data_IF_392069566708
#
_entry.id   IF_392069566708
#
_cell.length_a   1.000
_cell.length_b   1.000
_cell.length_c   1.000
_cell.angle_alpha   90.00
_cell.angle_beta   90.00
_cell.angle_gamma   90.00
#
_symmetry.space_group_name_H-M   'P 1'
#
loop_
_entity.id
_entity.type
_entity.pdbx_description
1 polymer ?
#
# COMPACT_ATOMS: atom_id res chain seq x y z
N UNK A 1 16.55 -9.66 19.71
CA UNK A 1 15.79 -8.24 20.45
C UNK A 1 14.66 -9.30 21.02
N UNK A 2 14.02 -8.86 22.50
CA UNK A 2 13.36 -9.01 23.29
C UNK A 2 12.18 -8.31 23.52
N UNK A 3 11.22 -9.53 23.69
CA UNK A 3 10.02 -8.72 23.17
C UNK A 3 9.41 -7.03 23.79
N UNK A 4 10.10 -7.28 25.50
CA UNK A 4 10.40 -5.95 26.34
C UNK A 4 11.19 -4.80 25.72
N UNK A 5 12.59 -4.99 25.17
CA UNK A 5 13.18 -4.22 24.81
C UNK A 5 12.17 -3.61 23.40
N UNK A 6 11.66 -4.73 22.68
CA UNK A 6 10.82 -4.13 21.28
C UNK A 6 10.18 -3.15 21.87
N UNK A 7 8.73 -3.50 22.86
CA UNK A 7 7.71 -2.44 23.52
C UNK A 7 8.13 -1.27 23.68
N UNK A 8 9.57 -1.58 24.66
CA UNK A 8 10.05 0.00 25.37
C UNK A 8 9.96 0.98 23.77
N UNK A 9 11.10 0.36 23.07
CA UNK A 9 11.59 1.17 21.65
C UNK A 9 10.37 1.51 20.66
N UNK A 10 9.08 0.81 21.13
CA UNK A 10 7.71 0.97 19.91
C UNK A 10 7.29 2.43 20.77
N UNK A 11 7.40 2.27 22.68
CA UNK A 11 6.65 3.22 23.34
C UNK A 11 7.55 4.65 22.92
N UNK A 12 8.99 4.75 23.47
CA UNK A 12 9.89 5.94 22.75
C UNK A 12 9.26 6.08 21.31
N UNK A 13 9.22 5.77 20.46
CA UNK A 13 8.94 5.92 18.97
C UNK A 13 7.83 6.87 18.89
N UNK A 14 6.80 6.09 19.44
CA UNK A 14 5.08 6.54 19.67
C UNK A 14 4.97 7.97 20.65
N UNK A 15 6.09 7.71 21.13
CA UNK A 15 5.85 9.65 21.88
C UNK A 15 6.29 10.21 21.15
N UNK A 16 7.90 10.39 20.25
CA UNK A 16 8.68 11.17 19.71
C UNK A 16 7.85 11.45 18.31
N UNK A 17 6.78 10.51 17.69
CA UNK A 17 6.39 10.40 16.58
C UNK A 17 5.06 10.84 16.16
N UNK A 18 4.16 11.08 17.79
CA UNK A 18 2.91 11.03 17.42
C UNK A 18 2.07 12.13 16.49
N UNK A 19 3.09 13.32 16.52
CA UNK A 19 1.77 14.19 15.81
C UNK A 19 2.12 13.82 14.36
N UNK A 20 3.49 13.52 13.86
CA UNK A 20 3.78 13.37 12.69
C UNK A 20 2.78 11.47 12.09
N UNK A 21 2.52 10.89 13.13
CA UNK A 21 1.89 9.31 13.03
C UNK A 21 0.18 9.90 12.57
N UNK A 22 -0.33 11.15 13.65
CA UNK A 22 -1.34 11.64 13.18
C UNK A 22 -1.98 11.94 12.08
N UNK A 23 -1.54 12.58 11.86
CA UNK A 23 -0.78 13.65 10.40
C UNK A 23 -0.77 13.00 9.08
N UNK A 24 -0.17 11.41 9.79
CA UNK A 24 -0.24 10.72 8.52
C UNK A 24 -1.05 9.96 8.27
N UNK A 25 -1.63 9.74 9.08
CA UNK A 25 -3.23 8.91 9.44
C UNK A 25 -4.31 9.52 8.71
N UNK A 26 -4.52 10.79 8.93
CA UNK A 26 -5.03 11.94 8.81
C UNK A 26 -4.73 11.70 7.05
N UNK A 27 -3.77 11.87 6.53
CA UNK A 27 -3.74 11.83 4.87
C UNK A 27 -3.81 10.32 4.63
N UNK A 28 -3.73 9.40 4.99
CA UNK A 28 -3.99 7.94 4.81
C UNK A 28 -5.56 7.83 4.45
N UNK A 29 -6.24 8.78 5.79
CA UNK A 29 -7.74 8.28 5.78
C UNK A 29 -8.41 9.35 4.09
N UNK A 30 -7.51 10.16 4.19
CA UNK A 30 -8.05 11.57 3.46
C UNK A 30 -8.05 10.85 1.79
N UNK A 31 -6.43 10.26 1.52
CA UNK A 31 -6.65 9.44 0.25
C UNK A 31 -7.42 7.89 -0.22
N UNK A 32 -7.85 7.48 1.14
CA UNK A 32 -8.82 6.73 1.21
C UNK A 32 -10.40 7.12 0.10
N UNK A 33 -10.76 7.97 1.27
CA UNK A 33 -11.64 8.95 0.66
C UNK A 33 -11.54 9.22 -0.27
N UNK A 34 -10.64 10.05 -1.64
CA UNK A 34 -10.63 10.07 -2.63
C UNK A 34 -10.68 9.06 -3.35
N UNK A 35 -10.00 8.02 -3.42
CA UNK A 35 -10.05 6.71 -4.17
C UNK A 35 -11.67 6.34 -4.17
N UNK A 36 -12.19 6.56 -3.15
CA UNK A 36 -13.60 5.68 -2.91
C UNK A 36 -14.38 7.17 -4.07
N UNK A 37 -14.12 8.24 -3.38
CA UNK A 37 -15.54 9.02 -3.74
C UNK A 37 -15.30 10.02 -5.51
N UNK A 38 -13.47 10.50 -5.54
CA UNK A 38 -13.15 10.62 -7.17
C UNK A 38 -11.54 10.53 -7.37
N UNK A 39 -12.26 8.90 -7.48
CA UNK A 39 -10.93 8.25 -8.73
C UNK A 39 -10.38 9.63 -9.78
N UNK A 40 -9.03 9.60 -9.96
CA UNK A 40 -8.47 10.59 -11.08
C UNK A 40 -6.92 10.55 -10.95
N UNK A 41 -6.24 11.48 -11.72
CA UNK A 41 -5.12 11.40 -11.77
C UNK A 41 -4.75 12.21 -10.73
N UNK A 42 -5.20 13.59 -10.34
CA UNK A 42 -4.88 13.88 -8.75
C UNK A 42 -4.99 13.08 -7.83
N UNK A 43 -5.86 12.23 -7.43
CA UNK A 43 -5.83 10.97 -6.68
C UNK A 43 -4.77 10.18 -6.58
N UNK A 44 -4.88 9.56 -8.06
CA UNK A 44 -3.53 8.88 -8.10
C UNK A 44 -2.24 9.26 -7.31
N UNK A 45 -1.71 10.99 -7.85
CA UNK A 45 -0.47 11.43 -7.39
C UNK A 45 -0.51 11.76 -5.86
N UNK A 46 -1.22 11.82 -5.12
CA UNK A 46 -1.77 12.03 -3.85
C UNK A 46 -1.40 10.86 -3.11
N UNK A 47 -2.10 9.49 -3.41
CA UNK A 47 -1.58 8.21 -2.74
C UNK A 47 -0.49 8.26 -3.05
N UNK A 48 0.52 7.97 -4.30
CA UNK A 48 1.64 7.53 -4.71
C UNK A 48 2.59 8.47 -4.11
N UNK A 49 2.13 9.78 -3.52
CA UNK A 49 3.26 10.76 -2.89
C UNK A 49 3.14 10.82 -1.30
N UNK A 50 2.14 10.27 -1.18
CA UNK A 50 2.08 9.68 0.36
C UNK A 50 2.19 8.77 0.69
N UNK A 51 2.11 7.40 0.02
CA UNK A 51 2.70 6.23 0.35
C UNK A 51 4.42 6.21 0.06
N UNK A 52 5.17 6.76 -0.98
CA UNK A 52 6.59 7.10 -0.91
C UNK A 52 6.99 7.89 0.10
N UNK A 53 6.13 9.33 0.82
CA UNK A 53 7.11 9.65 1.72
C UNK A 53 6.78 8.90 3.11
N UNK A 54 5.38 8.02 3.42
CA UNK A 54 5.31 7.28 4.34
C UNK A 54 6.34 5.98 4.55
N UNK A 55 6.58 5.11 3.35
CA UNK A 55 7.55 4.85 3.32
C UNK A 55 9.31 4.89 3.40
N UNK A 56 9.42 6.29 2.96
CA UNK A 56 10.62 6.93 3.41
C UNK A 56 11.06 7.22 4.61
N UNK A 57 9.80 7.72 5.30
CA UNK A 57 9.34 8.14 6.68
C UNK A 57 9.95 6.99 7.49
N UNK A 58 8.70 5.79 7.33
CA UNK A 58 9.39 4.66 8.11
C UNK A 58 10.86 3.72 7.98
N UNK A 59 11.66 4.00 6.71
CA UNK A 59 12.73 3.24 6.00
C UNK A 59 13.90 4.59 7.29
N UNK A 60 13.56 5.59 6.91
CA UNK A 60 14.93 6.23 7.96
C UNK A 60 14.39 6.51 9.59
N UNK A 61 13.16 6.57 10.01
CA UNK A 61 12.79 7.25 11.18
C UNK A 61 13.14 5.49 12.30
N UNK A 62 12.04 5.21 11.54
CA UNK A 62 11.71 3.65 12.36
C UNK A 62 13.33 2.90 12.71
N UNK A 63 13.43 1.80 10.85
CA UNK A 63 14.18 1.21 10.93
C UNK A 63 15.80 1.59 11.07
N UNK A 64 16.33 3.07 10.78
CA UNK A 64 17.60 3.23 11.06
C UNK A 64 17.64 3.76 12.64
N UNK A 65 16.66 4.98 13.15
CA UNK A 65 16.96 5.44 14.46
C UNK A 65 16.20 4.39 15.34
N UNK A 66 15.10 4.01 15.52
CA UNK A 66 14.39 3.67 16.52
C UNK A 66 14.85 2.09 17.01
N UNK A 67 14.36 1.19 15.99
CA UNK A 67 14.77 -0.31 16.15
C UNK A 67 16.13 -0.68 16.02
N UNK A 68 16.70 -0.07 15.37
CA UNK A 68 18.86 -0.09 15.11
C UNK A 68 18.97 -1.68 15.20
N UNK A 69 19.06 -2.26 14.90
CA UNK A 69 18.87 -4.00 14.50
C UNK A 69 19.67 -4.36 13.07
N UNK A 70 20.59 -5.22 13.00
CA UNK A 70 20.86 -5.81 12.15
C UNK A 70 19.87 -5.94 11.30
N UNK A 71 18.71 -6.71 11.12
CA UNK A 71 17.44 -7.66 10.39
C UNK A 71 17.21 -6.10 9.88
N UNK A 72 16.57 -5.05 11.12
CA UNK A 72 15.75 -3.44 10.70
C UNK A 72 17.17 -2.99 9.29
N UNK A 73 18.28 -2.53 9.77
CA UNK A 73 19.34 -1.87 8.79
C UNK A 73 19.34 -2.64 7.55
N UNK A 74 20.11 -3.94 7.59
CA UNK A 74 20.00 -4.25 6.34
C UNK A 74 19.42 -4.97 5.47
N UNK A 75 17.75 -4.99 6.10
CA UNK A 75 16.78 -5.67 5.04
C UNK A 75 15.65 -4.97 5.33
N UNK A 76 14.99 -4.32 6.45
CA UNK A 76 14.15 -3.56 6.83
C UNK A 76 13.83 -2.00 6.15
N UNK A 77 15.11 -1.55 6.34
CA UNK A 77 15.12 -0.25 6.01
C UNK A 77 16.07 -0.23 4.26
N UNK A 78 16.60 -0.92 3.68
CA UNK A 78 16.73 -1.05 1.92
C UNK A 78 15.41 -1.16 1.36
N UNK A 79 14.48 -2.29 1.97
CA UNK A 79 13.29 -2.31 1.45
C UNK A 79 12.18 -1.47 1.28
N UNK A 80 12.26 -0.84 2.37
CA UNK A 80 11.17 0.86 2.32
C UNK A 80 11.71 1.62 1.65
N UNK A 81 13.10 1.45 1.25
CA UNK A 81 13.66 2.35 0.47
C UNK A 81 13.30 2.22 -1.26
N UNK A 82 13.67 0.63 -1.48
CA UNK A 82 13.07 0.42 -2.75
C UNK A 82 11.26 0.94 -2.95
N UNK A 83 10.51 0.16 -1.92
CA UNK A 83 9.33 0.85 -2.20
C UNK A 83 8.63 2.21 -2.25
N UNK A 84 9.94 2.78 -1.35
CA UNK A 84 9.81 4.64 -2.00
C UNK A 84 9.86 5.13 -3.04
N UNK A 85 11.22 4.34 -4.08
CA UNK A 85 11.81 4.77 -5.56
C UNK A 85 10.42 4.10 -6.27
N UNK A 86 9.41 2.84 -6.33
CA UNK A 86 9.02 2.74 -6.70
C UNK A 86 7.80 3.73 -6.66
N UNK A 87 7.12 3.48 -5.75
CA UNK A 87 6.32 4.60 -6.17
C UNK A 87 6.51 6.29 -6.20
N UNK A 88 7.52 6.85 -6.38
CA UNK A 88 8.28 8.06 -6.70
C UNK A 88 7.86 7.84 -7.96
N UNK A 89 9.04 6.89 -8.78
CA UNK A 89 9.62 6.52 -10.37
C UNK A 89 7.32 6.56 -10.99
N UNK A 90 6.85 5.80 -10.28
CA UNK A 90 5.04 5.29 -10.97
C UNK A 90 4.76 6.62 -10.82
N UNK A 91 4.79 7.89 -9.91
CA UNK A 91 4.22 9.43 -10.21
C UNK A 91 4.74 9.68 -11.33
N UNK A 92 6.05 9.33 -12.23
CA UNK A 92 6.04 9.59 -13.45
C UNK A 92 5.76 9.56 -14.60
N UNK A 93 6.16 8.26 -14.68
CA UNK A 93 5.41 6.83 -15.14
C UNK A 93 4.20 6.80 -15.44
N UNK A 94 3.20 7.83 -14.13
CA UNK A 94 1.55 7.46 -14.73
C UNK A 94 1.15 5.58 -14.75
N UNK A 95 2.13 4.52 -14.67
CA UNK A 95 1.27 3.24 -15.44
C UNK A 95 0.10 2.80 -14.25
N UNK A 96 0.26 3.30 -12.46
CA UNK A 96 -0.72 2.58 -11.79
C UNK A 96 -1.30 3.40 -11.78
N UNK A 97 -3.08 3.15 -11.84
CA UNK A 97 -4.20 4.31 -11.29
C UNK A 97 -4.95 3.66 -10.15
N UNK A 98 -5.10 3.91 -9.53
CA UNK A 98 -5.81 3.99 -8.13
C UNK A 98 -7.20 3.91 -8.26
N UNK A 99 -8.16 2.93 -8.72
CA UNK A 99 -9.46 3.10 -8.88
C UNK A 99 -10.27 1.43 -8.33
N UNK A 100 -11.15 1.95 -7.72
CA UNK A 100 -11.65 0.56 -7.12
C UNK A 100 -12.12 -0.48 -8.24
N UNK A 101 -12.23 -2.08 -7.26
CA UNK A 101 -12.02 -3.12 -8.63
C UNK A 101 -13.93 -2.98 -8.98
N UNK A 102 -14.31 -2.99 -10.59
CA UNK A 102 -15.42 -3.19 -10.90
C UNK A 102 -16.30 -4.03 -10.07
N UNK A 103 -15.82 -5.30 -9.74
CA UNK A 103 -16.27 -6.25 -8.93
C UNK A 103 -16.60 -5.73 -7.29
N UNK A 104 -17.84 -5.55 -7.28
CA UNK A 104 -18.55 -4.96 -5.76
C UNK A 104 -17.96 -6.16 -4.55
N UNK A 105 -17.51 -7.43 -4.74
CA UNK A 105 -17.13 -8.23 -3.81
C UNK A 105 -15.96 -8.01 -3.22
N UNK A 106 -15.13 -7.66 -4.49
CA UNK A 106 -13.47 -7.13 -4.50
C UNK A 106 -13.39 -5.90 -3.43
N UNK A 107 -14.32 -4.62 -4.32
CA UNK A 107 -14.32 -3.39 -3.47
C UNK A 107 -14.91 -4.05 -2.03
N UNK A 108 -15.91 -4.59 -1.33
CA UNK A 108 -15.48 -4.81 0.25
C UNK A 108 -14.36 -5.29 0.78
N UNK A 109 -14.04 -6.15 0.10
CA UNK A 109 -12.52 -6.90 0.52
C UNK A 109 -11.53 -5.79 0.74
N UNK A 110 -11.59 -5.47 -0.11
CA UNK A 110 -10.78 -3.98 0.27
C UNK A 110 -10.59 -2.69 1.36
N UNK A 111 -11.86 -2.65 1.52
CA UNK A 111 -12.36 -1.99 2.38
C UNK A 111 -12.14 -2.34 3.93
N UNK A 112 -12.71 -3.83 3.76
CA UNK A 112 -12.61 -4.69 5.11
C UNK A 112 -11.06 -4.65 5.27
N UNK A 113 -10.23 -4.46 4.29
CA UNK A 113 -8.62 -4.55 4.46
C UNK A 113 -8.14 -3.68 4.99
N UNK A 114 -8.29 -2.25 4.32
CA UNK A 114 -7.99 -1.00 4.62
C UNK A 114 -8.26 -0.70 6.39
N UNK A 115 -9.78 -0.79 6.42
CA UNK A 115 -10.79 -0.80 7.95
C UNK A 115 -9.94 -2.10 8.68
N UNK A 116 -9.36 -3.21 8.56
CA UNK A 116 -8.43 -3.68 9.40
C UNK A 116 -7.33 -2.92 9.78
N UNK A 117 -6.26 -2.65 8.55
CA UNK A 117 -5.01 -1.97 8.85
C UNK A 117 -5.62 -0.30 9.97
N UNK A 118 -6.34 0.14 9.77
CA UNK A 118 -6.79 1.10 11.10
C UNK A 118 -7.32 0.98 12.10
N UNK A 119 -7.43 -0.42 12.16
CA UNK A 119 -8.53 -0.93 13.37
C UNK A 119 -7.02 -1.46 14.63
N UNK A 120 -5.85 -1.59 13.52
CA UNK A 120 -4.71 -2.44 14.72
C UNK A 120 -4.51 -1.77 15.98
N UNK A 121 -4.63 -0.36 16.40
CA UNK A 121 -4.64 -0.18 17.92
C UNK A 121 -5.73 -0.83 18.49
N UNK A 122 -6.96 -0.77 18.02
CA UNK A 122 -8.08 -1.28 18.98
C UNK A 122 -7.78 -2.62 18.72
N UNK A 123 -7.39 -3.47 18.05
CA UNK A 123 -6.89 -5.19 17.93
C UNK A 123 -6.16 -4.94 19.24
N UNK A 124 -4.75 -4.29 18.91
CA UNK A 124 -3.80 -4.21 20.30
C UNK A 124 -4.56 -4.26 21.58
N UNK A 125 -5.00 -3.25 21.56
CA UNK A 125 -6.01 -3.00 23.25
C UNK A 125 -6.88 -3.88 23.48
N UNK A 126 -7.99 -4.18 22.79
CA UNK A 126 -8.60 -5.22 23.17
C UNK A 126 -8.25 -6.46 23.26
N UNK A 127 -7.32 -6.89 22.45
CA UNK A 127 -7.03 -8.38 22.51
C UNK A 127 -5.42 -8.43 23.27
N UNK A 128 -4.00 -7.59 23.26
CA UNK A 128 -3.31 -7.66 23.95
C UNK A 128 -3.08 -7.16 25.59
N UNK A 129 -3.92 -6.04 25.64
CA UNK A 129 -4.19 -5.87 26.45
C UNK A 129 -2.91 -4.11 26.49
N UNK A 130 -2.51 -3.94 25.38
CA UNK A 130 -1.48 -2.92 25.14
C UNK A 130 -1.91 -1.50 25.36
N UNK A 131 -1.94 -0.95 26.16
CA UNK A 131 -2.34 0.84 26.18
C UNK A 131 -0.90 1.67 25.24
N UNK A 132 -1.44 3.30 25.06
CA UNK A 132 -0.22 4.02 24.76
C UNK A 132 0.22 4.36 25.69
N UNK A 133 1.64 4.33 25.62
CA UNK A 133 2.54 4.22 24.17
C UNK A 133 2.90 3.21 23.63
N UNK A 134 2.85 1.85 24.56
CA UNK A 134 2.85 0.83 24.24
C UNK A 134 2.48 0.08 23.14
N UNK A 135 1.55 0.32 21.78
CA UNK A 135 0.67 0.01 21.28
C UNK A 135 0.92 0.60 19.62
N UNK A 136 1.00 -0.61 18.86
CA UNK A 136 1.20 -0.54 17.32
C UNK A 136 0.19 0.48 16.77
N UNK A 137 0.77 1.39 16.44
CA UNK A 137 -0.27 2.75 15.61
C UNK A 137 -0.48 2.37 14.18
N UNK A 138 -1.54 2.66 13.60
CA UNK A 138 -1.79 2.26 12.39
C UNK A 138 -0.72 2.82 10.96
N UNK A 139 0.29 3.72 11.47
CA UNK A 139 1.39 4.27 10.30
C UNK A 139 2.93 3.25 11.14
N UNK A 140 2.23 2.36 11.67
CA UNK A 140 3.70 1.50 11.78
C UNK A 140 4.17 0.55 10.59
N UNK A 141 5.47 0.33 10.28
CA UNK A 141 5.28 -0.48 8.68
C UNK A 141 4.39 -1.34 8.45
N UNK A 142 4.14 -2.46 9.86
CA UNK A 142 3.24 -3.48 9.35
C UNK A 142 1.77 -3.41 8.65
N UNK A 143 0.88 -2.23 9.60
CA UNK A 143 -0.26 -1.94 9.00
C UNK A 143 -0.05 -0.62 7.71
N UNK A 144 1.08 -0.42 7.75
CA UNK A 144 1.24 0.60 6.63
C UNK A 144 1.19 -0.08 5.07
N UNK A 145 2.19 -1.23 5.31
CA UNK A 145 2.06 -2.53 3.82
C UNK A 145 0.99 -2.89 4.04
N UNK A 146 0.15 -3.33 4.85
CA UNK A 146 -0.83 -3.97 4.64
C UNK A 146 -1.71 -3.12 4.07
N UNK A 147 -1.81 -1.70 4.49
CA UNK A 147 -2.39 -0.77 3.51
C UNK A 147 -2.79 -0.71 2.12
N UNK A 148 -0.86 -0.49 1.61
CA UNK A 148 -0.17 -0.37 0.81
C UNK A 148 -0.93 -1.43 -0.48
N UNK A 149 -0.53 -2.32 -0.13
CA UNK A 149 -0.63 -3.43 -0.43
C UNK A 149 -2.51 -3.51 -0.65
N UNK A 150 -3.21 -3.88 -0.12
CA UNK A 150 -4.72 -3.24 -0.04
C UNK A 150 -5.10 -2.47 -1.06
N UNK A 151 -4.18 -0.94 -1.32
CA UNK A 151 -4.54 -0.14 -2.55
C UNK A 151 -4.29 -0.73 -3.76
N UNK A 152 -2.74 -1.35 -4.01
CA UNK A 152 -2.18 -2.06 -5.05
C UNK A 152 -3.22 -2.72 -5.62
N UNK A 153 -3.73 -3.73 -4.20
CA UNK A 153 -4.62 -4.94 -5.45
C UNK A 153 -6.19 -4.45 -5.53
N UNK A 154 -6.31 -3.05 -5.11
CA UNK A 154 -7.60 -2.66 -5.61
C UNK A 154 -7.16 -1.77 -6.53
N UNK A 155 -6.55 -1.35 -7.12
CA UNK A 155 -5.47 -0.62 -8.57
C UNK A 155 -5.48 -1.26 -9.59
N UNK A 156 -5.21 -3.17 -9.37
CA UNK A 156 -4.40 -3.52 -10.03
C UNK A 156 -5.65 -3.79 -11.32
N UNK A 157 -5.90 -3.69 -12.60
CA UNK A 157 -6.33 -3.88 -13.72
C UNK A 157 -6.86 -5.82 -13.04
N UNK A 158 -8.13 -6.10 -13.61
CA UNK A 158 -8.79 -7.55 -13.32
C UNK A 158 -7.90 -8.45 -14.39
N UNK A 159 -6.52 -9.05 -13.56
CA UNK A 159 -5.69 -9.70 -14.09
C UNK A 159 -6.67 -11.22 -14.60
N UNK A 160 -7.43 -11.36 -14.31
CA UNK A 160 -8.73 -12.32 -14.34
C UNK A 160 -9.73 -12.05 -14.98
N UNK A 161 -9.79 -11.03 -16.19
CA UNK A 161 -11.13 -10.78 -16.99
C UNK A 161 -10.66 -10.92 -18.33
N UNK A 162 -10.27 -12.38 -18.73
CA UNK A 162 -9.78 -13.02 -19.80
C UNK A 162 -8.94 -12.61 -20.82
N UNK A 163 -7.90 -12.19 -21.11
CA UNK A 163 -7.95 -12.94 -22.64
C UNK A 163 -9.07 -13.12 -23.19
N UNK A 164 -10.17 -12.52 -23.41
CA UNK A 164 -10.60 -12.94 -24.61
C UNK A 164 -9.82 -12.64 -25.66
N UNK A 165 -9.03 -13.66 -26.31
CA UNK A 165 -9.12 -13.88 -27.73
C UNK A 165 -10.50 -13.40 -28.40
N UNK A 166 -10.05 -12.34 -29.27
CA UNK A 166 -11.48 -11.78 -29.81
C UNK A 166 -12.22 -13.19 -31.04
N UNK A 167 -13.09 -13.99 -30.81
CA UNK A 167 -12.93 -14.86 -31.46
C UNK A 167 -13.95 -14.97 -32.77
N UNK A 168 -13.88 -13.38 -33.23
CA UNK A 168 -13.22 -13.33 -34.94
C UNK A 168 -12.44 -14.03 -35.57
N UNK A 169 -10.86 -13.87 -34.53
CA UNK A 169 -10.10 -14.76 -35.23
C UNK A 169 -9.81 -16.02 -35.26
N UNK A 170 -11.01 -16.71 -34.80
CA UNK A 170 -11.21 -18.29 -34.54
C UNK A 170 -12.28 -18.71 -35.78
N UNK A 171 -12.27 -18.48 -36.73
CA UNK A 171 -12.90 -19.20 -37.87
C UNK A 171 -12.35 -19.34 -39.33
N UNK A 172 -12.40 -20.36 -39.38
CA UNK A 172 -12.09 -21.13 -40.99
C UNK A 172 -10.91 -21.49 -41.32
N UNK A 173 -10.59 -22.82 -41.62
CA UNK A 173 -9.58 -23.46 -42.76
C UNK A 173 -9.24 -22.97 -43.85
N UNK A 174 -8.17 -23.13 -44.38
CA UNK A 174 -7.56 -23.20 -45.57
C UNK A 174 -6.91 -21.78 -46.41
N UNK A 175 -5.80 -22.43 -46.61
CA UNK A 175 -4.97 -21.54 -47.71
C UNK A 175 -4.37 -20.33 -47.03
N UNK A 176 -2.99 -19.93 -47.58
CA UNK A 176 -2.41 -19.46 -47.93
C UNK A 176 -2.54 -17.84 -48.13
N UNK A 177 -1.47 -17.23 -48.01
CA UNK A 177 -0.78 -15.75 -48.52
C UNK A 177 -1.85 -14.15 -47.40
N UNK A 178 -0.54 -13.67 -47.21
CA UNK A 178 -0.70 -12.28 -46.87
C UNK A 178 -0.82 -12.17 -45.13
N UNK A 179 0.63 -12.29 -44.84
CA UNK A 179 0.71 -11.06 -43.96
C UNK A 179 -0.09 -9.78 -44.20
N UNK A 180 -0.06 -9.02 -43.45
CA UNK A 180 -0.08 -7.61 -43.11
C UNK A 180 -1.25 -6.75 -41.75
N UNK A 181 -0.25 -6.69 -40.98
CA UNK A 181 0.09 -5.93 -40.03
C UNK A 181 -0.73 -4.68 -39.34
N UNK A 182 -2.12 -5.43 -39.40
CA UNK A 182 -3.31 -4.59 -38.80
C UNK A 182 -3.71 -5.28 -37.43
N UNK A 183 -3.08 -4.74 -36.15
CA UNK A 183 -2.94 -4.82 -35.07
C UNK A 183 -2.41 -3.06 -34.56
N UNK A 184 -3.33 -2.29 -34.98
CA UNK A 184 -2.86 -0.93 -34.08
C UNK A 184 -3.64 -0.65 -33.37
#
# INVERSE_FOLDING_TARGET
MSTETFWAGAGVYNEKTLPVQVILTIVAALSVYRVFTKPGDKTNVLVKTFLSFAFAWNGATFFLIFVRNPISTFIGAPLFIVVTILFAVDIFARKTNFRLPEAGWKRRLTALWILLAFSYPLIGWALLGHAYPRILMPMFPCPLTVFALALIAAAAPNVGRKVSVDPKCYDNKTSEVSRERFCR
#
